data_IF_977496478270
#
_entry.id   IF_977496478270
#
_cell.length_a   1.000
_cell.length_b   1.000
_cell.length_c   1.000
_cell.angle_alpha   90.00
_cell.angle_beta   90.00
_cell.angle_gamma   90.00
#
_symmetry.space_group_name_H-M   'P 1'
#
loop_
_entity.id
_entity.type
_entity.pdbx_description
1 polymer ?
#
# COMPACT_ATOMS: atom_id res chain seq x y z
N UNK A 1 6.81 15.36 -11.66
CA UNK A 1 5.37 15.75 -11.37
C UNK A 1 5.99 16.08 -9.84
N UNK A 2 5.58 16.95 -9.60
CA UNK A 2 5.41 17.97 -7.97
C UNK A 2 4.44 17.67 -6.64
N UNK A 3 3.35 17.50 -7.21
CA UNK A 3 2.00 17.00 -6.62
C UNK A 3 1.32 16.30 -7.19
N UNK A 4 0.08 15.46 -6.63
CA UNK A 4 -0.85 14.44 -6.99
C UNK A 4 -1.63 15.52 -8.22
N UNK A 5 -2.03 16.65 -7.87
CA UNK A 5 -2.75 17.62 -8.75
C UNK A 5 -2.12 17.29 -10.15
N UNK A 6 -0.96 18.01 -10.17
CA UNK A 6 -0.17 17.59 -11.14
C UNK A 6 0.08 16.56 -11.85
N UNK A 7 -0.06 15.62 -11.52
CA UNK A 7 -0.50 13.84 -12.03
C UNK A 7 -1.70 14.03 -12.68
N UNK A 8 -2.32 13.92 -11.61
CA UNK A 8 -3.71 13.93 -12.17
C UNK A 8 -3.98 14.46 -13.67
N UNK A 9 -4.39 16.07 -13.68
CA UNK A 9 -3.76 17.14 -14.73
C UNK A 9 -3.47 16.45 -15.92
N UNK A 10 -2.10 16.46 -15.81
CA UNK A 10 -1.48 15.39 -16.72
C UNK A 10 -2.55 14.51 -17.27
N UNK A 11 -2.57 13.30 -16.75
CA UNK A 11 -3.34 12.12 -17.09
C UNK A 11 -4.56 12.35 -17.78
N UNK A 12 -5.35 13.33 -17.11
CA UNK A 12 -6.50 13.68 -17.85
C UNK A 12 -6.52 14.73 -19.30
N UNK A 13 -5.08 15.58 -19.57
CA UNK A 13 -4.63 15.97 -20.65
C UNK A 13 -4.27 14.93 -21.21
N UNK A 14 -3.58 13.45 -20.85
CA UNK A 14 -2.85 13.02 -21.59
C UNK A 14 -3.68 11.35 -21.52
N UNK A 15 -5.14 11.43 -21.88
CA UNK A 15 -5.44 9.70 -21.57
C UNK A 15 -4.42 8.88 -22.43
N UNK A 16 -4.12 7.85 -20.81
CA UNK A 16 -3.55 6.37 -21.67
C UNK A 16 -2.15 6.45 -21.70
N UNK A 17 -1.73 7.90 -21.65
CA UNK A 17 0.14 8.22 -21.50
C UNK A 17 0.47 8.05 -20.17
N UNK A 18 -0.34 7.97 -19.14
CA UNK A 18 0.64 7.90 -17.84
C UNK A 18 0.58 6.42 -17.65
N UNK A 19 2.17 5.91 -16.87
CA UNK A 19 2.49 4.91 -17.03
C UNK A 19 2.92 4.65 -15.46
N UNK A 20 2.38 3.72 -14.90
CA UNK A 20 2.04 3.17 -13.57
C UNK A 20 2.90 1.93 -13.57
N UNK A 21 3.55 1.67 -12.03
CA UNK A 21 4.38 0.41 -12.01
C UNK A 21 3.28 -0.35 -10.66
N UNK A 22 3.25 -1.72 -11.51
CA UNK A 22 2.80 -2.70 -10.31
C UNK A 22 3.29 -3.80 -10.08
N UNK A 23 3.14 -4.29 -8.72
CA UNK A 23 3.72 -5.56 -8.28
C UNK A 23 2.95 -6.48 -8.41
N UNK A 24 2.74 -7.01 -9.79
CA UNK A 24 1.89 -8.21 -10.35
C UNK A 24 0.67 -7.70 -10.62
N UNK A 25 -0.07 -8.13 -12.03
CA UNK A 25 -1.22 -7.51 -12.61
C UNK A 25 -2.31 -8.01 -11.37
N UNK A 26 -3.13 -7.45 -11.02
CA UNK A 26 -4.14 -7.39 -10.16
C UNK A 26 -4.16 -7.60 -8.57
N UNK A 27 -2.78 -7.62 -8.55
CA UNK A 27 -1.75 -6.86 -6.81
C UNK A 27 -2.32 -5.63 -6.37
N UNK A 28 -2.11 -5.48 -5.26
CA UNK A 28 -2.78 -4.48 -4.46
C UNK A 28 -2.62 -3.05 -4.54
N UNK A 29 -1.64 -3.17 -5.32
CA UNK A 29 -1.03 -2.09 -5.49
C UNK A 29 -2.13 -1.62 -7.14
N UNK A 30 -1.90 -2.63 -7.65
CA UNK A 30 -3.11 -2.84 -9.15
C UNK A 30 -4.32 -2.02 -9.11
N UNK A 31 -4.68 -2.65 -7.95
CA UNK A 31 -6.36 -2.29 -7.43
C UNK A 31 -5.99 -0.93 -6.73
N UNK A 32 -5.85 -0.69 -5.91
CA UNK A 32 -5.44 0.58 -5.49
C UNK A 32 -5.68 1.88 -6.39
N UNK A 33 -4.28 1.58 -7.44
CA UNK A 33 -4.03 2.61 -8.48
C UNK A 33 -5.35 2.79 -9.24
N UNK A 34 -6.22 1.52 -9.36
CA UNK A 34 -7.20 1.55 -10.56
C UNK A 34 -8.58 2.64 -10.07
N UNK A 35 -8.68 2.35 -8.36
CA UNK A 35 -9.74 2.83 -7.43
C UNK A 35 -9.48 4.37 -7.43
N UNK A 36 -7.97 4.77 -7.42
CA UNK A 36 -7.28 5.94 -7.86
C UNK A 36 -8.12 7.00 -8.81
N UNK A 37 -7.69 6.10 -9.96
CA UNK A 37 -7.58 6.76 -11.54
C UNK A 37 -9.69 6.81 -11.98
N UNK A 38 -10.36 5.88 -11.14
CA UNK A 38 -11.37 5.58 -11.35
C UNK A 38 -12.26 6.98 -10.62
N UNK A 39 -11.87 6.98 -9.03
CA UNK A 39 -12.01 8.69 -8.49
C UNK A 39 -12.04 9.51 -8.76
N UNK A 40 -10.87 9.61 -9.61
CA UNK A 40 -9.78 11.48 -9.76
C UNK A 40 -10.25 11.51 -11.32
N UNK A 41 -11.35 10.28 -11.81
CA UNK A 41 -11.46 10.48 -13.63
C UNK A 41 -10.03 10.74 -14.37
N UNK A 42 -9.09 9.89 -14.11
CA UNK A 42 -8.42 9.50 -15.47
C UNK A 42 -8.26 7.99 -15.69
N UNK A 43 -7.10 7.96 -17.14
CA UNK A 43 -6.71 6.37 -17.30
C UNK A 43 -5.28 6.53 -17.39
N UNK A 44 -4.34 5.62 -16.82
CA UNK A 44 -3.26 5.34 -17.23
C UNK A 44 -2.97 3.43 -17.55
N UNK A 45 -1.98 3.42 -17.68
CA UNK A 45 -1.28 1.78 -18.24
C UNK A 45 -0.43 1.24 -16.72
N UNK A 46 -1.08 -0.01 -16.31
CA UNK A 46 0.04 -0.20 -15.49
C UNK A 46 1.02 -1.29 -15.80
N UNK A 47 2.56 -1.13 -15.49
CA UNK A 47 3.52 -1.68 -16.05
C UNK A 47 3.98 -2.81 -14.99
N UNK A 48 4.09 -3.60 -15.48
CA UNK A 48 4.18 -4.86 -14.40
C UNK A 48 5.84 -5.16 -14.01
N UNK A 49 6.01 -4.70 -12.64
CA UNK A 49 7.46 -5.17 -12.26
C UNK A 49 7.18 -6.19 -11.23
N UNK A 50 9.04 -7.00 -11.33
CA UNK A 50 8.75 -8.14 -10.58
C UNK A 50 8.81 -7.54 -8.65
N UNK A 51 9.27 -6.79 -8.58
CA UNK A 51 9.20 -5.59 -7.25
C UNK A 51 9.53 -4.40 -6.89
N UNK A 52 9.43 -4.32 -5.73
CA UNK A 52 9.55 -2.70 -5.75
C UNK A 52 10.46 -2.18 -5.81
N UNK A 53 11.55 -2.44 -5.46
CA UNK A 53 13.45 -2.27 -5.99
C UNK A 53 13.21 -1.70 -7.62
N UNK A 54 12.55 -2.91 -8.62
CA UNK A 54 12.82 -2.55 -9.97
C UNK A 54 12.03 -1.40 -10.48
N UNK A 55 10.77 -1.47 -9.85
CA UNK A 55 9.67 0.06 -10.23
C UNK A 55 10.31 1.19 -9.73
N UNK A 56 10.78 1.42 -8.47
CA UNK A 56 11.47 2.55 -8.38
C UNK A 56 12.88 2.90 -9.36
N UNK A 57 13.64 1.73 -9.77
CA UNK A 57 14.38 2.51 -10.69
C UNK A 57 13.55 2.79 -12.21
N UNK A 58 12.59 1.64 -12.52
CA UNK A 58 11.47 2.53 -13.55
C UNK A 58 10.91 3.69 -13.41
N UNK A 59 10.95 4.31 -12.10
CA UNK A 59 10.58 5.84 -12.01
C UNK A 59 11.46 6.66 -12.19
N UNK A 60 12.85 6.24 -11.70
CA UNK A 60 14.75 7.16 -11.54
C UNK A 60 15.10 7.19 -12.92
N UNK A 61 14.52 5.77 -13.97
CA UNK A 61 14.62 5.81 -15.73
C UNK A 61 14.00 6.80 -16.51
N UNK A 62 12.51 7.02 -15.63
CA UNK A 62 11.65 7.47 -16.72
C UNK A 62 10.60 6.58 -17.45
N UNK A 63 10.96 5.03 -17.21
CA UNK A 63 10.26 4.42 -17.69
C UNK A 63 8.60 4.09 -17.37
N UNK A 64 8.36 4.86 -16.00
CA UNK A 64 7.31 4.95 -15.60
C UNK A 64 6.97 6.50 -14.97
N UNK A 65 5.89 6.93 -14.95
CA UNK A 65 5.88 8.23 -14.33
C UNK A 65 5.45 7.85 -12.91
N UNK A 66 4.80 6.93 -12.30
CA UNK A 66 4.57 6.80 -11.08
C UNK A 66 3.92 5.47 -10.33
N UNK A 67 4.43 5.11 -8.94
CA UNK A 67 4.15 3.61 -8.63
C UNK A 67 3.83 4.22 -6.95
N UNK A 68 2.72 3.07 -6.60
CA UNK A 68 2.47 2.79 -5.63
C UNK A 68 3.48 1.95 -4.16
N UNK A 69 4.39 2.62 -3.31
CA UNK A 69 4.76 1.57 -2.77
C UNK A 69 5.03 1.70 -0.86
N UNK A 70 5.32 0.96 -0.62
CA UNK A 70 5.52 0.97 1.14
C UNK A 70 6.40 2.00 1.43
N UNK A 71 6.01 2.71 2.23
CA UNK A 71 7.13 4.70 2.75
C UNK A 71 8.72 4.21 2.90
N UNK A 72 8.72 2.92 3.01
CA UNK A 72 10.16 3.03 2.80
C UNK A 72 11.11 3.09 1.91
N UNK A 73 10.42 3.07 0.42
CA UNK A 73 11.32 3.63 -0.63
C UNK A 73 11.19 4.76 -0.22
N UNK A 74 10.57 5.74 -0.03
CA UNK A 74 10.71 6.99 -0.15
C UNK A 74 12.12 7.36 0.46
N UNK A 75 12.32 6.66 2.13
CA UNK A 75 13.35 6.59 3.03
C UNK A 75 15.05 6.28 2.05
N UNK A 76 14.63 5.38 1.38
CA UNK A 76 15.87 4.11 0.89
C UNK A 76 16.29 5.44 -0.45
N UNK A 77 15.29 5.59 -1.11
CA UNK A 77 15.70 6.64 -2.56
C UNK A 77 15.41 7.97 -2.52
N UNK A 78 15.86 8.46 -1.00
CA UNK A 78 15.66 9.90 -0.94
C UNK A 78 16.12 10.86 -1.88
N UNK A 79 16.03 11.76 -2.06
CA UNK A 79 16.74 12.68 -3.69
C UNK A 79 16.55 11.96 -4.59
N UNK A 80 15.98 10.58 -5.22
CA UNK A 80 15.81 10.41 -6.57
C UNK A 80 14.64 9.90 -7.07
N UNK A 81 13.86 9.99 -5.95
CA UNK A 81 12.14 9.61 -5.61
C UNK A 81 11.36 10.91 -5.03
N UNK A 82 10.31 11.45 -5.75
CA UNK A 82 9.60 12.03 -4.85
C UNK A 82 8.39 11.26 -4.33
N UNK A 83 7.98 11.15 -2.97
CA UNK A 83 6.99 11.03 -2.68
C UNK A 83 5.95 11.96 -2.66
N UNK A 84 4.49 11.71 -3.54
CA UNK A 84 3.56 12.74 -3.80
C UNK A 84 2.73 12.68 -2.89
N UNK A 85 2.12 11.58 -2.24
CA UNK A 85 1.00 11.47 -1.25
C UNK A 85 1.65 10.30 -0.72
N UNK A 86 0.63 9.90 1.01
CA UNK A 86 0.30 9.64 1.48
C UNK A 86 -0.81 8.54 1.48
N UNK A 87 -1.01 7.07 1.20
CA UNK A 87 -2.65 6.46 1.12
C UNK A 87 -3.09 6.14 2.88
N UNK A 88 -2.79 6.48 3.84
CA UNK A 88 -3.33 6.72 4.66
C UNK A 88 -4.19 7.77 5.33
N UNK A 89 -4.92 7.36 6.45
CA UNK A 89 -5.82 8.48 7.11
C UNK A 89 -5.21 9.47 7.55
N UNK A 90 -3.57 9.96 7.66
CA UNK A 90 -2.92 10.72 8.47
C UNK A 90 -1.62 10.53 7.72
N UNK A 91 -1.10 11.64 7.90
CA UNK A 91 0.83 11.74 7.09
C UNK A 91 1.60 10.72 7.79
N UNK A 92 2.23 9.83 7.23
CA UNK A 92 3.37 9.34 7.97
C UNK A 92 4.36 10.30 9.31
N UNK A 93 4.28 10.08 9.97
CA UNK A 93 5.42 11.07 11.16
C UNK A 93 6.79 11.02 10.48
N UNK A 94 7.19 9.92 9.47
CA UNK A 94 8.85 10.08 8.92
C UNK A 94 9.06 10.92 7.64
N UNK A 95 7.31 11.23 7.18
CA UNK A 95 7.45 12.35 6.18
C UNK A 95 6.17 13.68 6.38
N UNK A 96 6.32 14.37 7.15
CA UNK A 96 5.21 14.95 7.78
C UNK A 96 5.55 16.18 6.95
N UNK A 97 6.24 16.55 5.58
CA UNK A 97 5.91 17.49 4.38
C UNK A 97 4.89 16.82 3.40
N UNK A 98 4.84 14.85 3.26
CA UNK A 98 4.24 14.78 2.27
C UNK A 98 2.59 14.81 2.55
N UNK A 99 1.67 15.35 1.86
CA UNK A 99 0.30 15.11 2.06
C UNK A 99 -0.51 13.54 1.87
N UNK A 100 -1.94 13.32 2.61
CA UNK A 100 -2.30 12.38 2.59
C UNK A 100 -2.76 12.54 0.99
N UNK A 101 -3.43 11.45 0.46
CA UNK A 101 -4.03 11.43 -0.82
C UNK A 101 -5.73 12.57 -0.52
N UNK A 102 -5.91 12.54 0.82
CA UNK A 102 -7.39 12.67 0.78
C UNK A 102 -7.22 14.44 0.68
N UNK A 103 -5.86 14.63 1.53
CA UNK A 103 -5.50 16.48 1.52
C UNK A 103 -5.26 16.88 0.17
N UNK A 104 -4.85 15.90 -0.80
CA UNK A 104 -4.41 16.46 -2.12
C UNK A 104 -5.90 16.16 -2.90
N UNK A 105 -7.15 16.35 -2.42
CA UNK A 105 -8.33 15.95 -3.07
C UNK A 105 -8.79 14.66 -3.74
N UNK A 106 -7.95 13.73 -3.39
CA UNK A 106 -8.68 12.03 -3.98
C UNK A 106 -9.45 11.74 -2.83
N UNK A 107 -10.42 11.75 -2.19
CA UNK A 107 -11.05 10.80 -1.35
C UNK A 107 -11.58 9.30 -1.52
N UNK A 108 -10.11 8.92 -1.56
CA UNK A 108 -9.72 7.33 -1.95
C UNK A 108 -9.53 6.17 -0.67
N UNK A 109 -10.61 5.00 0.05
CA UNK A 109 -10.13 4.49 1.12
C UNK A 109 -8.69 4.22 0.81
N UNK A 110 -8.42 4.44 2.30
CA UNK A 110 -6.92 4.17 3.07
C UNK A 110 -6.58 2.95 2.67
N UNK A 111 -5.03 3.07 1.87
CA UNK A 111 -4.55 1.36 1.98
C UNK A 111 -3.24 1.53 2.91
N UNK A 112 -3.13 0.60 3.65
CA UNK A 112 -1.96 0.15 4.25
C UNK A 112 -1.71 -1.47 4.28
N UNK A 113 -0.07 -1.41 3.98
CA UNK A 113 0.72 -2.48 4.05
C UNK A 113 1.04 -3.05 5.13
N UNK A 114 0.31 -4.27 5.61
CA UNK A 114 0.23 -4.87 6.72
C UNK A 114 1.07 -6.09 6.28
N UNK A 115 1.77 -6.55 7.57
CA UNK A 115 1.98 -7.84 7.58
C UNK A 115 1.50 -8.70 9.16
N UNK A 116 0.95 -10.39 8.88
CA UNK A 116 0.98 -10.77 10.01
C UNK A 116 1.23 -12.13 10.03
N UNK A 117 1.19 -13.02 11.45
CA UNK A 117 1.15 -14.02 11.63
C UNK A 117 0.38 -14.93 11.06
N UNK A 118 0.32 -16.13 10.24
CA UNK A 118 -0.76 -16.95 9.93
C UNK A 118 0.19 -18.35 10.94
N UNK A 119 -0.98 -19.24 11.12
CA UNK A 119 -0.70 -20.55 11.87
C UNK A 119 -1.77 -21.83 10.93
N UNK A 120 -1.32 -23.24 10.82
CA UNK A 120 -1.54 -24.25 10.08
C UNK A 120 -3.23 -24.15 10.48
N UNK A 121 -4.85 -24.31 9.66
CA UNK A 121 -5.65 -24.61 9.94
C UNK A 121 -5.95 -25.67 11.06
N UNK A 122 -6.35 -25.75 11.99
CA UNK A 122 -6.48 -27.41 12.88
C UNK A 122 -5.24 -26.98 14.02
N UNK A 123 -4.76 -25.62 13.93
CA UNK A 123 -4.02 -25.60 15.40
C UNK A 123 -4.72 -25.49 16.90
N UNK A 124 -4.00 -26.14 18.06
CA UNK A 124 -4.67 -26.42 19.05
C UNK A 124 -5.37 -24.62 19.26
N UNK A 125 -6.79 -24.44 19.63
CA UNK A 125 -6.80 -23.14 19.96
C UNK A 125 -6.07 -22.28 21.33
N UNK A 126 -5.91 -23.32 22.30
CA UNK A 126 -5.20 -22.61 23.53
C UNK A 126 -3.71 -22.19 23.05
N UNK A 127 -2.89 -23.28 22.23
CA UNK A 127 -1.78 -23.00 21.33
C UNK A 127 -1.58 -21.74 20.64
N UNK A 128 -2.86 -21.83 19.74
CA UNK A 128 -2.69 -20.48 19.31
C UNK A 128 -2.97 -18.68 19.86
N UNK A 129 -3.76 -19.27 21.10
CA UNK A 129 -3.69 -18.00 22.16
C UNK A 129 -2.38 -17.61 23.02
N UNK A 130 -1.53 -19.01 22.90
CA UNK A 130 -0.05 -18.49 23.42
C UNK A 130 0.16 -17.83 22.72
N UNK A 131 0.92 -18.80 21.50
CA UNK A 131 1.45 -18.04 20.44
C UNK A 131 1.29 -16.47 20.48
N UNK A 132 -0.32 -16.17 20.53
CA UNK A 132 -0.61 -14.20 19.83
C UNK A 132 -0.12 -13.79 21.34
N UNK A 133 -0.49 -14.38 22.37
CA UNK A 133 -0.09 -13.31 23.60
C UNK A 133 1.92 -13.62 23.33
N UNK A 134 2.53 -14.41 23.36
CA UNK A 134 3.91 -14.17 23.07
C UNK A 134 4.12 -13.70 21.65
N UNK A 135 3.75 -13.95 20.60
CA UNK A 135 3.85 -12.35 19.39
C UNK A 135 3.65 -11.63 20.26
N UNK A 136 2.47 -10.79 20.71
CA UNK A 136 1.87 -9.67 20.89
C UNK A 136 3.33 -8.59 22.29
N UNK A 137 3.59 -9.78 23.12
CA UNK A 137 4.78 -9.63 24.11
C UNK A 137 5.77 -8.86 23.43
N UNK A 138 6.25 -10.24 22.50
CA UNK A 138 8.06 -9.88 21.89
C UNK A 138 7.59 -8.39 20.55
N UNK A 139 6.54 -8.24 20.09
CA UNK A 139 6.44 -7.22 19.72
C UNK A 139 6.73 -5.93 20.05
N UNK A 140 6.60 -5.89 20.99
CA UNK A 140 6.38 -4.72 22.50
C UNK A 140 7.61 -4.36 22.98
N UNK A 141 9.03 -5.13 22.66
CA UNK A 141 9.91 -5.14 23.16
C UNK A 141 10.98 -4.06 22.35
N UNK A 142 11.41 -3.10 23.19
CA UNK A 142 12.06 -1.81 22.59
C UNK A 142 13.00 -2.05 21.00
N UNK A 143 13.83 -2.82 21.32
CA UNK A 143 14.61 -3.67 20.33
C UNK A 143 13.88 -3.99 18.77
N UNK A 144 12.65 -4.25 19.00
CA UNK A 144 11.86 -4.64 18.18
C UNK A 144 11.36 -3.35 17.48
N UNK A 145 10.61 -2.78 18.13
CA UNK A 145 9.96 -1.56 18.54
C UNK A 145 10.94 -0.19 17.50
N UNK A 146 12.22 -0.44 17.64
CA UNK A 146 13.21 0.38 16.96
C UNK A 146 13.32 -0.66 15.80
N UNK A 147 13.68 -1.57 15.39
CA UNK A 147 13.71 -2.41 14.10
C UNK A 147 12.35 -2.03 13.41
N UNK A 148 11.28 -2.26 13.65
CA UNK A 148 10.29 -1.59 13.02
C UNK A 148 10.43 -0.40 12.59
N UNK A 149 10.30 0.48 13.43
CA UNK A 149 10.43 1.80 12.93
C UNK A 149 11.33 2.48 12.00
N UNK A 150 12.70 1.76 12.18
CA UNK A 150 13.90 2.44 11.20
C UNK A 150 13.35 1.36 9.86
N UNK A 151 12.66 0.29 9.81
CA UNK A 151 11.79 -0.34 8.52
C UNK A 151 10.99 0.13 8.20
N UNK A 152 10.43 1.27 8.16
CA UNK A 152 9.33 2.26 8.14
C UNK A 152 8.05 1.30 8.54
N UNK A 153 8.17 0.19 9.53
CA UNK A 153 6.68 -0.19 9.71
C UNK A 153 6.00 0.37 11.09
N UNK A 154 4.77 0.50 11.32
CA UNK A 154 4.83 1.00 12.45
C UNK A 154 3.60 -0.41 13.14
N UNK A 155 3.80 -0.57 14.53
CA UNK A 155 3.22 -1.52 15.20
C UNK A 155 1.89 -1.38 15.39
N UNK A 156 1.03 -2.24 14.91
CA UNK A 156 -0.39 -2.65 15.38
C UNK A 156 -0.72 -3.82 16.03
N UNK A 157 -0.78 -4.03 16.83
CA UNK A 157 -1.08 -5.40 17.64
C UNK A 157 -2.98 -5.31 17.09
N UNK A 158 -3.17 -6.16 16.83
CA UNK A 158 -4.94 -6.57 17.04
C UNK A 158 -5.10 -7.29 18.16
N UNK A 159 -5.84 -6.95 18.95
CA UNK A 159 -6.44 -7.10 20.31
C UNK A 159 -6.60 -8.73 20.01
N UNK A 160 -7.21 -9.24 19.72
CA UNK A 160 -7.29 -10.56 19.31
C UNK A 160 -7.46 -11.15 18.00
N UNK A 161 -6.93 -12.70 17.59
CA UNK A 161 -7.14 -13.26 16.14
C UNK A 161 -8.79 -12.95 15.45
N UNK A 162 -9.56 -12.92 16.54
CA UNK A 162 -10.76 -12.71 15.69
C UNK A 162 -11.23 -11.55 14.89
N UNK A 163 -10.52 -10.26 15.41
CA UNK A 163 -10.32 -9.02 14.50
C UNK A 163 -9.81 -9.04 13.56
N UNK A 164 -8.06 -9.85 13.93
CA UNK A 164 -7.58 -10.34 12.26
C UNK A 164 -7.93 -10.59 11.40
N UNK A 165 -8.92 -11.97 11.72
CA UNK A 165 -9.57 -12.30 11.04
C UNK A 165 -11.04 -11.59 9.96
N UNK A 166 -11.46 -10.76 10.72
CA UNK A 166 -12.07 -9.69 10.21
C UNK A 166 -12.03 -8.61 8.98
N UNK A 167 -10.33 -8.33 9.83
CA UNK A 167 -9.68 -7.47 8.67
C UNK A 167 -9.40 -8.22 7.47
N UNK A 168 -9.18 -9.51 7.27
CA UNK A 168 -8.79 -10.22 6.51
C UNK A 168 -9.78 -10.19 5.37
N UNK A 169 -10.81 -10.77 6.11
CA UNK A 169 -12.45 -11.23 5.16
C UNK A 169 -12.80 -9.83 4.13
N UNK A 170 -13.07 -8.34 5.01
CA UNK A 170 -13.18 -7.11 4.67
C UNK A 170 -12.05 -6.76 3.18
N UNK A 171 -10.45 -6.65 3.14
CA UNK A 171 -9.73 -6.86 2.57
C UNK A 171 -10.27 -7.68 1.18
N UNK A 172 -10.30 -9.12 1.58
CA UNK A 172 -11.10 -9.81 0.61
C UNK A 172 -11.81 -9.81 -0.26
N UNK A 173 -13.18 -9.07 0.79
CA UNK A 173 -14.30 -8.69 -0.06
C UNK A 173 -14.04 -7.32 -0.91
N UNK A 174 -12.92 -6.38 -0.74
CA UNK A 174 -13.32 -5.22 -1.37
C UNK A 174 -12.28 -5.45 -2.78
N UNK A 175 -11.30 -6.66 -2.12
CA UNK A 175 -10.20 -6.97 -3.60
C UNK A 175 -10.90 -7.76 -4.12
N UNK A 176 -12.14 -8.64 -4.20
CA UNK A 176 -12.63 -9.15 -5.14
C UNK A 176 -13.59 -8.36 -6.03
N UNK A 177 -14.49 -7.36 -4.96
CA UNK A 177 -14.96 -6.17 -5.59
C UNK A 177 -14.35 -5.22 -6.85
N UNK A 178 -13.27 -4.55 -6.42
CA UNK A 178 -12.62 -3.70 -6.94
C UNK A 178 -11.80 -4.76 -8.40
N UNK A 179 -11.19 -5.80 -8.10
CA UNK A 179 -10.81 -6.73 -9.16
C UNK A 179 -11.49 -7.17 -10.36
N UNK A 180 -13.26 -7.53 -9.49
CA UNK A 180 -14.15 -7.70 -10.45
C UNK A 180 -14.85 -6.65 -11.36
N UNK A 181 -14.87 -5.33 -10.89
CA UNK A 181 -15.16 -3.99 -11.48
C UNK A 181 -14.32 -3.65 -12.39
N UNK A 182 -12.92 -3.94 -12.33
CA UNK A 182 -11.85 -3.71 -13.63
C UNK A 182 -11.55 -5.06 -14.34
N UNK A 183 -12.38 -5.90 -13.86
CA UNK A 183 -11.75 -6.85 -14.99
C UNK A 183 -10.44 -7.65 -14.85
N UNK A 184 -9.96 -7.65 -13.71
CA UNK A 184 -8.69 -8.37 -13.10
C UNK A 184 -8.83 -9.14 -12.48
N UNK A 185 -10.17 -10.12 -12.22
CA UNK A 185 -10.25 -11.24 -11.48
C UNK A 185 -11.56 -11.33 -12.20
N UNK A 186 -12.00 -13.15 -12.65
CA UNK A 186 -13.37 -13.37 -12.87
C UNK A 186 -14.05 -13.01 -12.08
N UNK A 187 -15.04 -12.88 -12.76
CA UNK A 187 -16.82 -12.95 -11.85
C UNK A 187 -16.93 -14.14 -11.11
#
# INVERSE_FOLDING_TARGET
FQSVSELVDHAKRNPGKLNFGVIGVGGIEHLKMSQIQRIAGFKGLAIPYKGGPDGVNGVIAGEIDCMLLPGIFAKTFAGKVRPLAILGDQRWQQLPSVPTLAESGIQAPPASYWGGWSAPAGLNPKTASELAALLAKVSQRPDVVATLNATAHELRLTESPGQFRQKLRSELAWMTEVGASEGLIAK
#
